data_IF_609251543258
#
_entry.id   IF_609251543258
#
_cell.length_a   1.000
_cell.length_b   1.000
_cell.length_c   1.000
_cell.angle_alpha   90.00
_cell.angle_beta   90.00
_cell.angle_gamma   90.00
#
_symmetry.space_group_name_H-M   'P 1'
#
loop_
_entity.id
_entity.type
_entity.pdbx_description
1 polymer ?
#
# COMPACT_ATOMS: atom_id res chain seq x y z
N UNK A 1 -3.97 14.54 -23.55
CA UNK A 1 -4.44 13.59 -22.88
C UNK A 1 -5.19 12.68 -23.45
N UNK A 2 -5.36 11.30 -23.64
CA UNK A 2 -6.73 10.63 -23.81
C UNK A 2 -7.58 10.50 -22.70
N UNK A 3 -8.57 11.05 -22.35
CA UNK A 3 -9.66 10.65 -21.38
C UNK A 3 -10.34 9.66 -22.05
N UNK A 4 -10.47 8.48 -21.36
CA UNK A 4 -11.58 7.62 -21.59
C UNK A 4 -12.64 7.43 -20.36
N UNK A 5 -14.05 8.63 -20.29
CA UNK A 5 -15.03 8.79 -19.19
C UNK A 5 -15.87 6.90 -19.62
N UNK A 6 -15.66 6.36 -19.14
CA UNK A 6 -16.63 4.71 -19.01
C UNK A 6 -17.89 5.33 -18.27
N UNK A 7 -19.23 5.87 -19.12
CA UNK A 7 -20.34 6.08 -18.39
C UNK A 7 -20.86 4.57 -18.31
N UNK A 8 -20.52 4.03 -16.86
CA UNK A 8 -21.43 2.61 -16.57
C UNK A 8 -22.95 3.10 -16.53
N UNK A 9 -23.26 2.34 -18.06
CA UNK A 9 -24.91 2.35 -17.88
C UNK A 9 -25.16 0.83 -17.91
N UNK A 10 -25.25 -0.21 -16.70
CA UNK A 10 -25.30 -1.28 -16.59
C UNK A 10 -26.80 -0.86 -15.90
N UNK A 11 -27.81 -1.91 -16.85
CA UNK A 11 -29.16 -1.52 -16.49
C UNK A 11 -29.86 -2.73 -15.54
N UNK A 12 -31.05 -1.58 -14.77
CA UNK A 12 -31.68 -1.95 -14.45
C UNK A 12 -32.60 -1.29 -13.91
N UNK A 13 -34.03 -1.18 -14.58
CA UNK A 13 -35.15 -0.26 -14.91
C UNK A 13 -34.75 0.76 -16.35
N UNK A 14 -35.19 0.55 -17.66
CA UNK A 14 -35.63 1.86 -18.24
C UNK A 14 -36.75 2.84 -17.23
N UNK A 15 -35.69 3.74 -16.98
CA UNK A 15 -36.77 4.91 -17.32
C UNK A 15 -36.37 5.87 -18.36
N UNK A 16 -37.39 6.23 -19.48
CA UNK A 16 -37.67 6.44 -20.36
C UNK A 16 -37.37 7.99 -20.05
N UNK A 17 -35.93 9.09 -20.83
CA UNK A 17 -36.33 10.34 -20.68
C UNK A 17 -36.97 10.63 -22.14
N UNK A 18 -37.87 10.80 -22.40
CA UNK A 18 -38.73 11.88 -23.30
C UNK A 18 -38.07 13.24 -23.53
N UNK A 19 -37.87 13.76 -24.74
CA UNK A 19 -37.49 15.02 -25.02
C UNK A 19 -38.15 15.52 -26.39
N UNK A 20 -38.99 16.76 -26.23
CA UNK A 20 -39.38 17.59 -27.16
C UNK A 20 -40.82 17.55 -26.65
N UNK A 21 -41.60 18.33 -26.87
CA UNK A 21 -41.45 20.46 -27.56
C UNK A 21 -42.70 20.90 -26.45
N UNK A 22 -42.36 22.40 -27.12
CA UNK A 22 -43.18 23.25 -26.52
C UNK A 22 -44.32 23.50 -26.88
N UNK A 23 -45.37 23.80 -25.82
CA UNK A 23 -46.85 24.06 -26.44
C UNK A 23 -47.21 25.08 -25.18
N UNK A 24 -47.47 26.68 -26.03
CA UNK A 24 -48.08 27.76 -25.66
C UNK A 24 -49.49 27.39 -25.38
N UNK A 25 -50.04 28.30 -24.35
CA UNK A 25 -51.66 28.50 -23.98
C UNK A 25 -52.89 27.64 -23.90
N UNK A 26 -53.57 28.04 -23.07
CA UNK A 26 -54.93 28.44 -22.71
C UNK A 26 -54.94 28.61 -21.31
N UNK A 27 -55.46 29.34 -20.65
CA UNK A 27 -56.50 29.66 -19.63
C UNK A 27 -57.76 28.25 -19.82
N UNK A 28 -57.73 28.29 -18.26
CA UNK A 28 -59.03 27.80 -18.03
C UNK A 28 -59.03 27.91 -16.48
N UNK A 29 -60.15 28.42 -15.93
CA UNK A 29 -60.55 28.88 -14.11
C UNK A 29 -60.98 27.25 -13.73
N UNK A 30 -61.11 27.67 -12.23
CA UNK A 30 -62.01 27.22 -11.03
C UNK A 30 -62.08 25.51 -10.60
N UNK A 31 -62.06 25.47 -9.28
CA UNK A 31 -62.66 24.99 -8.42
C UNK A 31 -62.11 23.34 -8.06
N UNK A 32 -60.73 22.79 -7.30
CA UNK A 32 -60.89 21.79 -6.63
C UNK A 32 -60.16 22.03 -5.10
N UNK A 33 -60.49 23.38 -4.56
CA UNK A 33 -59.71 22.84 -2.67
C UNK A 33 -60.07 22.03 -1.88
N UNK A 34 -59.01 21.17 -2.23
CA UNK A 34 -59.35 20.01 -0.82
C UNK A 34 -58.43 19.11 -1.30
N UNK A 35 -57.75 18.71 -1.41
CA UNK A 35 -56.45 17.68 -1.32
C UNK A 35 -55.45 17.54 -0.88
N UNK A 36 -55.44 16.88 0.46
CA UNK A 36 -54.55 16.41 1.35
C UNK A 36 -53.10 16.55 1.15
N UNK A 37 -52.65 17.45 1.02
CA UNK A 37 -50.61 17.23 0.75
C UNK A 37 -50.25 16.79 2.18
N UNK A 38 -50.07 15.79 1.83
CA UNK A 38 -48.87 14.65 2.22
C UNK A 38 -48.28 14.85 1.84
N UNK A 39 -46.79 15.69 2.38
CA UNK A 39 -46.04 15.79 1.74
C UNK A 39 -44.89 14.14 2.72
N UNK A 40 -44.65 13.35 1.36
CA UNK A 40 -44.10 12.36 1.64
C UNK A 40 -42.60 12.49 1.24
N UNK A 41 -42.09 13.04 2.73
CA UNK A 41 -40.22 13.19 3.35
C UNK A 41 -39.67 11.93 2.69
N UNK A 42 -39.47 11.32 1.90
CA UNK A 42 -38.79 10.26 1.05
C UNK A 42 -37.52 10.77 1.44
N UNK A 43 -36.65 10.39 2.49
CA UNK A 43 -35.23 10.43 2.32
C UNK A 43 -34.55 9.99 1.15
N UNK A 44 -34.19 11.11 0.65
CA UNK A 44 -33.23 10.65 -0.55
C UNK A 44 -32.02 9.91 0.07
N UNK A 45 -32.38 8.75 0.59
CA UNK A 45 -30.98 7.62 0.36
C UNK A 45 -30.24 8.15 -0.78
N UNK A 46 -28.94 8.78 -0.69
CA UNK A 46 -28.31 8.77 -1.42
C UNK A 46 -27.46 7.25 -1.77
N UNK A 47 -28.08 6.43 -2.73
CA UNK A 47 -28.17 5.14 -3.11
C UNK A 47 -26.05 4.92 -3.66
N UNK A 48 -25.72 4.73 -3.03
CA UNK A 48 -24.27 4.29 -3.60
C UNK A 48 -24.35 3.15 -4.93
N UNK A 49 -23.82 3.68 -5.79
CA UNK A 49 -23.89 2.78 -7.01
C UNK A 49 -22.98 1.96 -6.56
N UNK A 50 -23.33 0.05 -7.03
CA UNK A 50 -22.17 -1.07 -7.06
C UNK A 50 -21.97 -1.46 -8.26
N UNK A 51 -20.95 -1.23 -8.86
CA UNK A 51 -20.51 -1.37 -9.64
C UNK A 51 -18.87 -2.96 -9.82
N UNK A 52 -19.26 -4.09 -10.57
CA UNK A 52 -18.35 -5.14 -10.23
C UNK A 52 -17.61 -5.31 -11.04
N UNK A 53 -16.33 -5.76 -11.48
CA UNK A 53 -15.90 -6.19 -12.37
C UNK A 53 -15.50 -7.63 -12.27
N UNK A 54 -15.87 -8.73 -12.51
CA UNK A 54 -15.72 -10.09 -12.65
C UNK A 54 -14.85 -10.85 -13.95
N UNK A 55 -14.21 -11.52 -13.87
CA UNK A 55 -13.63 -12.31 -14.61
C UNK A 55 -12.82 -11.63 -16.21
N UNK A 56 -12.10 -10.41 -15.68
CA UNK A 56 -11.96 -9.66 -16.86
C UNK A 56 -10.85 -8.92 -16.37
N UNK A 57 -9.82 -8.56 -17.27
CA UNK A 57 -8.96 -7.91 -17.27
C UNK A 57 -9.43 -5.97 -17.90
N UNK A 58 -8.58 -5.37 -16.83
CA UNK A 58 -9.14 -3.95 -17.24
C UNK A 58 -7.41 -3.45 -17.65
N UNK A 59 -6.68 -2.62 -18.46
CA UNK A 59 -5.56 -2.31 -18.45
C UNK A 59 -5.55 -0.61 -18.55
N UNK A 60 -5.28 -0.15 -18.06
CA UNK A 60 -4.97 1.30 -18.06
C UNK A 60 -3.55 1.94 -18.37
N UNK A 61 -3.72 2.30 -19.60
CA UNK A 61 -1.92 2.36 -20.17
C UNK A 61 -1.53 3.70 -20.15
N UNK A 62 0.10 3.67 -19.69
CA UNK A 62 0.56 5.14 -19.47
C UNK A 62 0.76 6.47 -19.91
N UNK A 63 -0.10 7.40 -19.55
CA UNK A 63 -0.01 8.25 -19.86
C UNK A 63 -2.05 8.68 -20.24
N UNK A 64 -2.92 7.81 -19.62
CA UNK A 64 -4.03 7.88 -19.34
C UNK A 64 -4.81 7.81 -18.54
N UNK A 65 -5.65 8.09 -18.08
CA UNK A 65 -6.28 8.25 -17.00
C UNK A 65 -8.02 7.66 -16.79
N UNK A 66 -8.41 7.22 -15.71
CA UNK A 66 -9.90 6.65 -15.72
C UNK A 66 -10.09 7.12 -14.68
N UNK A 67 -11.34 7.94 -14.64
CA UNK A 67 -12.03 9.29 -13.93
C UNK A 67 -13.21 8.95 -13.64
N UNK A 68 -13.58 8.71 -12.10
CA UNK A 68 -15.00 8.06 -11.70
C UNK A 68 -15.48 9.21 -11.01
N UNK A 69 -16.47 9.88 -11.83
CA UNK A 69 -17.23 11.24 -11.28
C UNK A 69 -18.59 10.91 -10.41
N UNK A 70 -18.67 9.51 -9.67
CA UNK A 70 -19.97 9.36 -9.15
C UNK A 70 -19.34 8.50 -7.87
N UNK A 71 -20.20 8.84 -6.98
CA UNK A 71 -20.17 7.88 -5.51
C UNK A 71 -20.43 6.08 -6.17
N UNK A 72 -19.29 5.43 -6.41
CA UNK A 72 -19.52 4.31 -6.65
C UNK A 72 -18.17 3.08 -6.05
N UNK A 73 -18.98 2.05 -5.05
CA UNK A 73 -18.21 1.17 -5.10
C UNK A 73 -17.90 0.45 -6.26
N UNK A 74 -16.56 0.02 -6.54
CA UNK A 74 -15.96 -0.68 -7.54
C UNK A 74 -15.26 -1.75 -6.87
N UNK A 75 -16.24 -3.05 -7.17
CA UNK A 75 -15.75 -4.33 -6.46
C UNK A 75 -15.50 -4.95 -7.74
N UNK A 76 -13.82 -5.65 -7.57
CA UNK A 76 -12.90 -6.40 -7.67
C UNK A 76 -13.60 -7.90 -7.85
N UNK A 77 -14.27 -8.61 -8.60
CA UNK A 77 -14.67 -9.88 -8.03
C UNK A 77 -13.50 -11.16 -8.38
N UNK A 78 -13.90 -11.82 -7.85
CA UNK A 78 -12.36 -13.25 -7.70
C UNK A 78 -12.58 -13.62 -9.46
N UNK A 79 -10.83 -13.31 -9.90
CA UNK A 79 -10.64 -13.39 -11.01
C UNK A 79 -10.40 -12.39 -12.43
N UNK A 80 -10.87 -11.47 -11.87
CA UNK A 80 -10.61 -9.92 -12.41
C UNK A 80 -8.86 -9.40 -11.90
N UNK A 81 -8.37 -8.63 -13.19
CA UNK A 81 -7.39 -8.40 -12.96
C UNK A 81 -7.42 -6.90 -13.67
N UNK A 82 -7.06 -6.00 -12.34
CA UNK A 82 -6.62 -4.46 -13.08
C UNK A 82 -5.03 -4.15 -13.18
N UNK A 83 -4.38 -4.00 -14.35
CA UNK A 83 -3.05 -3.19 -14.67
C UNK A 83 -3.21 -1.83 -14.60
N UNK A 84 -3.03 -1.22 -13.52
CA UNK A 84 -2.78 0.49 -13.61
C UNK A 84 -1.77 0.84 -14.12
N UNK A 85 -1.44 1.37 -15.52
CA UNK A 85 0.09 2.15 -15.68
C UNK A 85 -0.38 3.09 -16.07
N UNK A 86 -1.52 4.15 -15.71
CA UNK A 86 -1.75 5.21 -16.07
C UNK A 86 -2.25 6.11 -14.52
N UNK A 87 -3.39 6.85 -14.79
CA UNK A 87 -4.37 7.21 -13.13
C UNK A 87 -5.44 6.91 -13.04
N UNK A 88 -5.73 6.06 -12.01
CA UNK A 88 -7.39 6.20 -11.52
C UNK A 88 -7.48 7.17 -10.75
N UNK A 89 -8.33 8.02 -10.77
CA UNK A 89 -8.62 8.98 -9.83
C UNK A 89 -10.62 9.34 -9.75
N UNK A 90 -10.20 8.29 -8.36
CA UNK A 90 -11.65 7.88 -7.08
C UNK A 90 -12.44 9.09 -7.33
N UNK A 91 -11.80 10.50 -7.36
CA UNK A 91 -12.55 11.97 -6.80
C UNK A 91 -12.66 11.47 -5.44
N UNK A 92 -13.48 12.01 -4.91
CA UNK A 92 -13.80 12.21 -3.45
C UNK A 92 -15.36 11.16 -2.94
N UNK A 93 -15.54 10.49 -3.75
CA UNK A 93 -16.67 9.01 -3.06
C UNK A 93 -16.77 8.08 -3.80
N UNK A 94 -15.85 7.75 -4.77
CA UNK A 94 -15.67 6.39 -5.43
C UNK A 94 -14.46 5.80 -4.44
N UNK A 95 -14.73 4.23 -4.31
CA UNK A 95 -14.15 3.26 -3.69
C UNK A 95 -13.85 2.13 -4.53
N UNK A 96 -12.78 1.81 -4.54
CA UNK A 96 -12.31 0.07 -4.90
C UNK A 96 -12.41 -0.81 -3.88
N UNK A 97 -12.76 -2.12 -3.99
CA UNK A 97 -12.69 -3.21 -3.19
C UNK A 97 -12.00 -3.87 -4.15
N UNK A 98 -10.63 -4.19 -3.62
CA UNK A 98 -9.90 -5.31 -4.00
C UNK A 98 -10.75 -7.08 -3.58
N UNK A 99 -9.81 -8.40 -3.95
CA UNK A 99 -9.88 -8.96 -3.04
C UNK A 99 -8.49 -9.31 -2.81
N UNK A 100 -8.25 -10.33 -1.71
CA UNK A 100 -7.22 -11.38 -1.41
C UNK A 100 -6.39 -11.30 -2.24
N UNK A 101 -5.13 -11.65 -2.40
CA UNK A 101 -4.45 -12.21 -3.64
C UNK A 101 -4.24 -11.45 -5.11
N UNK A 102 -5.79 -10.66 -5.05
CA UNK A 102 -6.04 -9.34 -6.52
C UNK A 102 -5.64 -8.34 -6.21
N UNK A 103 -4.67 -7.72 -5.65
CA UNK A 103 -4.29 -6.28 -5.95
C UNK A 103 -4.06 -5.76 -7.32
N UNK A 104 -4.45 -4.39 -7.58
CA UNK A 104 -4.42 -4.33 -8.45
C UNK A 104 -2.49 -4.00 -8.96
N UNK A 105 -2.36 -4.02 -10.02
CA UNK A 105 -1.17 -4.30 -10.26
C UNK A 105 -0.25 -2.87 -11.47
N UNK A 106 0.73 -2.76 -11.80
CA UNK A 106 1.08 -1.99 -13.22
C UNK A 106 2.14 -0.50 -12.39
N UNK A 107 2.40 -0.11 -13.10
CA UNK A 107 3.34 1.27 -12.29
C UNK A 107 2.62 2.88 -12.33
N UNK A 108 1.66 3.21 -12.42
CA UNK A 108 0.06 3.87 -12.85
C UNK A 108 0.05 3.73 -11.01
N UNK A 109 -0.74 5.06 -10.64
CA UNK A 109 -1.47 5.03 -9.27
C UNK A 109 -3.04 5.32 -9.61
N UNK A 110 -3.46 5.41 -7.95
CA UNK A 110 -4.46 5.54 -7.65
C UNK A 110 -4.93 6.66 -6.75
N UNK A 111 -5.97 7.54 -6.85
CA UNK A 111 -5.83 8.44 -6.03
C UNK A 111 -7.07 8.95 -6.13
N UNK A 112 -7.77 9.51 -4.27
CA UNK A 112 -8.81 9.68 -3.29
C UNK A 112 -8.51 10.80 -2.96
N UNK A 113 -9.29 11.82 -3.03
CA UNK A 113 -9.29 12.65 -2.14
C UNK A 113 -10.33 13.42 -0.93
N UNK A 114 -10.22 13.78 0.19
CA UNK A 114 -11.07 13.32 1.31
C UNK A 114 -11.67 14.46 1.52
N UNK A 115 -12.93 14.51 0.91
CA UNK A 115 -14.10 16.12 0.54
C UNK A 115 -14.28 17.02 1.64
N UNK A 116 -14.35 16.50 2.84
CA UNK A 116 -14.64 17.44 4.00
C UNK A 116 -13.73 18.12 4.81
N UNK A 117 -14.40 19.42 4.65
CA UNK A 117 -13.31 20.70 5.92
C UNK A 117 -13.48 19.80 7.49
N UNK A 118 -13.15 19.13 7.63
CA UNK A 118 -13.31 18.02 9.40
C UNK A 118 -12.07 17.09 9.23
N UNK A 119 -11.86 17.06 10.70
CA UNK A 119 -10.85 15.89 10.80
C UNK A 119 -10.91 14.60 10.81
N UNK A 120 -9.88 14.05 9.69
CA UNK A 120 -10.10 12.69 9.70
C UNK A 120 -9.96 11.51 10.75
N UNK A 121 -10.78 10.72 10.81
CA UNK A 121 -10.73 9.71 12.41
C UNK A 121 -11.44 8.42 11.58
N UNK A 122 -10.05 7.94 11.88
CA UNK A 122 -10.59 5.97 11.47
C UNK A 122 -10.88 6.40 9.65
N UNK A 123 -10.50 6.79 8.97
CA UNK A 123 -11.12 6.96 7.46
C UNK A 123 -10.12 6.88 6.28
N UNK A 124 -10.52 5.63 5.73
CA UNK A 124 -10.04 5.17 4.57
C UNK A 124 -10.24 6.04 2.63
N UNK A 125 -9.89 7.19 2.68
CA UNK A 125 -10.42 7.73 0.97
C UNK A 125 -9.89 6.71 0.12
N UNK A 126 -10.81 6.33 -0.71
CA UNK A 126 -10.86 5.70 -1.57
C UNK A 126 -11.13 4.74 -1.36
N UNK A 127 -10.74 3.80 0.05
CA UNK A 127 -10.70 2.33 0.25
C UNK A 127 -9.36 1.86 -0.55
N UNK A 128 -8.20 2.71 -0.22
CA UNK A 128 -6.95 2.38 -0.71
C UNK A 128 -5.85 1.64 -0.53
N UNK A 129 -6.73 0.86 0.88
CA UNK A 129 -5.79 0.25 1.82
C UNK A 129 -4.89 1.32 2.95
N UNK A 130 -5.51 2.43 2.76
CA UNK A 130 -4.43 3.27 4.02
C UNK A 130 -5.39 4.16 4.90
N UNK A 131 -6.25 3.29 6.37
CA UNK A 131 -6.70 4.43 7.33
C UNK A 131 -6.08 4.81 7.73
N UNK A 132 -6.77 6.62 7.91
CA UNK A 132 -5.82 7.58 8.21
C UNK A 132 -6.67 8.19 9.62
N UNK A 133 -5.62 8.79 10.68
CA UNK A 133 -6.78 9.90 11.52
C UNK A 133 -5.45 11.25 11.65
N UNK A 134 -6.17 11.91 11.56
CA UNK A 134 -5.29 13.36 11.58
C UNK A 134 -6.23 14.46 11.83
N UNK A 135 -6.15 15.10 12.46
CA UNK A 135 -6.77 16.96 13.49
C UNK A 135 -6.65 17.41 12.14
N UNK A 136 -6.12 17.53 10.65
CA UNK A 136 -5.82 18.23 9.73
C UNK A 136 -7.31 18.32 9.19
N UNK A 137 -8.09 19.49 9.10
CA UNK A 137 -9.97 19.97 8.65
C UNK A 137 -9.87 21.01 7.88
N UNK A 138 -9.09 21.15 6.89
CA UNK A 138 -9.30 22.23 5.93
C UNK A 138 -9.57 21.67 4.33
N UNK A 139 -9.80 20.80 4.58
CA UNK A 139 -10.39 19.54 3.42
C UNK A 139 -9.55 19.36 2.21
N UNK A 140 -9.69 18.50 1.38
CA UNK A 140 -9.08 18.61 0.21
C UNK A 140 -7.27 17.78 0.30
N UNK A 141 -7.42 17.20 1.48
CA UNK A 141 -6.16 15.99 1.41
C UNK A 141 -6.70 14.46 0.60
N UNK A 142 -5.47 14.49 0.16
CA UNK A 142 -5.31 13.35 -1.21
C UNK A 142 -4.76 12.72 -0.61
N UNK A 143 -4.73 11.35 -1.12
CA UNK A 143 -4.03 10.14 -1.26
C UNK A 143 -3.94 9.48 -2.57
N UNK A 144 -2.75 9.74 -2.78
CA UNK A 144 -2.25 8.58 -3.64
C UNK A 144 -1.65 7.08 -3.43
N UNK A 145 -1.88 6.52 -3.95
CA UNK A 145 -1.26 4.90 -4.00
C UNK A 145 -0.67 4.16 -5.45
N UNK A 146 0.27 3.82 -5.46
CA UNK A 146 1.72 3.21 -5.96
C UNK A 146 1.72 1.75 -5.55
N UNK A 147 1.96 1.15 -7.25
CA UNK A 147 2.22 -0.51 -7.09
C UNK A 147 3.99 -0.86 -7.11
N UNK A 148 4.87 0.02 -7.67
CA UNK A 148 5.96 -0.33 -7.80
C UNK A 148 6.66 -0.21 -6.18
N UNK A 149 7.59 -1.36 -5.59
CA UNK A 149 8.12 -1.03 -4.87
C UNK A 149 9.40 0.32 -4.62
N UNK A 150 9.83 0.93 -3.83
CA UNK A 150 10.05 2.06 -3.28
C UNK A 150 11.78 1.22 -2.35
N UNK A 151 12.64 1.68 -3.00
CA UNK A 151 14.29 1.18 -2.34
C UNK A 151 14.47 2.23 -1.38
N UNK A 152 15.15 1.54 -0.30
CA UNK A 152 15.53 2.29 0.91
C UNK A 152 17.19 3.13 0.88
N UNK A 153 18.02 3.62 1.22
CA UNK A 153 19.38 4.30 0.75
C UNK A 153 20.11 3.14 0.41
N UNK A 154 19.70 1.50 1.26
CA UNK A 154 20.72 0.27 1.02
C UNK A 154 20.33 -0.50 0.08
N UNK A 155 19.16 -0.02 -0.46
CA UNK A 155 18.46 -1.13 -1.97
C UNK A 155 17.58 -1.89 -1.76
N UNK A 156 17.17 -1.86 -0.01
CA UNK A 156 16.29 -2.64 0.39
C UNK A 156 14.91 -2.28 -0.39
N UNK A 157 13.96 -2.84 -1.17
CA UNK A 157 13.01 -2.73 -1.66
C UNK A 157 11.89 -3.06 -0.78
N UNK A 158 10.52 -2.11 -0.60
CA UNK A 158 9.78 -2.10 -0.02
C UNK A 158 8.78 -3.11 -0.35
N UNK A 159 7.69 -3.36 0.50
CA UNK A 159 6.36 -3.86 -0.38
C UNK A 159 5.91 -3.48 -1.39
N UNK A 160 5.04 -4.12 -2.39
CA UNK A 160 4.01 -3.70 -3.86
C UNK A 160 3.36 -2.60 -3.20
N UNK A 161 3.27 -1.90 -2.40
CA UNK A 161 2.62 -0.83 -2.32
C UNK A 161 3.64 0.72 -1.76
N UNK A 162 3.37 1.70 -2.11
CA UNK A 162 3.41 3.28 -0.98
C UNK A 162 2.44 3.95 -1.44
N UNK A 163 2.34 5.39 -0.63
CA UNK A 163 1.10 6.54 -0.08
C UNK A 163 2.10 7.11 -0.47
N UNK A 164 1.58 8.64 -0.65
CA UNK A 164 2.00 9.49 -0.99
C UNK A 164 0.03 10.32 -0.45
N UNK A 165 0.41 11.03 0.65
CA UNK A 165 -0.91 11.65 1.53
C UNK A 165 0.15 13.30 1.39
N UNK A 166 -1.12 14.12 0.83
CA UNK A 166 -0.86 15.61 0.30
C UNK A 166 -1.67 16.28 0.73
N UNK A 167 -1.75 17.69 1.45
CA UNK A 167 -2.56 19.01 1.69
C UNK A 167 -2.83 19.96 1.05
N UNK A 168 -3.46 20.06 0.69
CA UNK A 168 -3.74 21.94 -0.18
C UNK A 168 -2.99 23.21 -0.01
N UNK A 169 -3.11 23.13 1.41
CA UNK A 169 -2.45 24.22 2.58
C UNK A 169 -1.30 23.29 3.53
N UNK A 170 -0.03 24.07 3.59
CA UNK A 170 1.00 23.76 5.05
C UNK A 170 0.51 23.35 6.11
N UNK A 171 0.64 22.37 7.21
CA UNK A 171 0.50 21.83 8.15
C UNK A 171 1.47 20.85 8.93
N UNK A 172 0.96 21.39 10.11
CA UNK A 172 2.09 20.88 11.09
C UNK A 172 1.52 19.62 11.82
N UNK A 173 0.08 19.26 11.53
CA UNK A 173 -0.25 17.99 12.02
C UNK A 173 0.07 16.86 11.86
N UNK A 174 -0.12 16.19 12.70
CA UNK A 174 0.56 14.70 12.66
C UNK A 174 -0.95 13.58 11.92
N UNK A 175 -0.02 12.48 11.14
CA UNK A 175 -1.09 11.57 10.54
C UNK A 175 -0.61 10.22 11.54
N UNK A 176 -1.53 9.87 12.02
CA UNK A 176 -1.50 8.32 12.21
C UNK A 176 -2.19 7.51 10.80
N UNK A 177 -1.19 6.62 10.43
CA UNK A 177 -1.61 5.26 9.79
C UNK A 177 -1.91 4.64 10.05
N UNK A 178 -2.50 3.52 9.52
CA UNK A 178 -2.68 2.05 9.71
C UNK A 178 -3.12 1.61 7.97
N UNK A 179 -1.77 1.21 7.21
CA UNK A 179 -1.45 0.31 6.17
C UNK A 179 -2.01 -0.52 6.22
N UNK A 180 -2.70 -1.20 5.14
CA UNK A 180 -3.61 -2.29 5.02
C UNK A 180 -2.77 -3.19 3.54
N UNK A 181 -2.36 -4.35 3.90
CA UNK A 181 -1.25 -4.92 2.78
C UNK A 181 -1.71 -6.52 2.15
N UNK A 182 -1.29 -6.56 0.81
CA UNK A 182 -2.10 -8.13 0.11
C UNK A 182 -0.63 -8.87 0.86
N UNK A 183 -0.59 -10.34 1.08
CA UNK A 183 0.49 -11.32 1.03
C UNK A 183 1.36 -11.31 -0.10
N UNK A 184 0.20 -11.17 -1.07
CA UNK A 184 1.37 -11.25 -2.62
C UNK A 184 1.69 -9.82 -2.55
N UNK A 185 2.21 -8.75 -2.29
CA UNK A 185 3.26 -7.60 -1.83
C UNK A 185 4.20 -7.83 -1.38
N UNK A 186 3.84 -8.93 -0.47
CA UNK A 186 5.39 -8.35 0.57
C UNK A 186 6.64 -8.57 -0.26
N UNK A 187 6.86 -9.32 -1.23
CA UNK A 187 8.16 -9.29 -1.80
C UNK A 187 8.82 -10.59 -1.33
N UNK A 188 10.02 -10.15 -0.90
CA UNK A 188 11.17 -11.11 0.00
C UNK A 188 10.62 -10.92 1.25
N UNK A 189 10.03 -10.06 1.63
CA UNK A 189 10.01 -9.63 3.08
C UNK A 189 8.95 -10.48 3.97
N UNK A 190 9.05 -10.67 5.25
CA UNK A 190 8.38 -11.45 6.09
C UNK A 190 7.22 -10.07 6.95
N UNK A 191 6.07 -10.78 6.86
CA UNK A 191 4.68 -9.48 7.46
C UNK A 191 5.29 -9.42 9.03
N UNK A 192 5.79 -10.48 9.66
CA UNK A 192 6.35 -9.99 11.26
C UNK A 192 7.63 -9.48 11.03
N UNK A 193 8.65 -8.72 10.12
CA UNK A 193 9.72 -8.14 10.15
C UNK A 193 9.15 -6.86 9.48
N UNK A 194 7.98 -6.68 8.87
CA UNK A 194 7.93 -5.30 8.29
C UNK A 194 7.85 -4.17 9.36
N UNK A 195 7.81 -2.82 9.02
CA UNK A 195 7.76 -1.53 9.39
C UNK A 195 7.92 -0.49 8.84
N UNK A 196 6.74 0.16 9.13
CA UNK A 196 6.08 1.73 8.12
C UNK A 196 7.99 2.68 7.70
N UNK A 197 7.64 3.01 6.65
CA UNK A 197 9.30 3.93 6.51
C UNK A 197 8.04 5.27 6.15
N UNK A 198 9.14 6.57 6.17
CA UNK A 198 7.99 8.11 5.96
C UNK A 198 9.47 8.31 5.14
N UNK A 199 9.06 9.48 4.16
CA UNK A 199 9.82 9.87 3.21
C UNK A 199 9.37 11.83 3.07
N UNK A 200 10.03 12.26 2.60
CA UNK A 200 9.47 13.56 2.60
C UNK A 200 9.20 13.49 0.61
N UNK A 201 10.24 12.73 0.22
CA UNK A 201 9.96 12.59 -1.64
C UNK A 201 10.06 10.84 -1.97
N UNK A 202 9.24 10.89 -2.91
CA UNK A 202 9.33 9.58 -3.63
C UNK A 202 10.78 8.57 -3.33
N UNK A 203 11.62 9.13 -3.65
CA UNK A 203 13.27 8.40 -3.70
C UNK A 203 13.76 9.35 -2.67
N UNK A 204 13.55 9.55 -1.55
CA UNK A 204 14.21 10.48 -0.57
C UNK A 204 14.56 9.36 0.33
N UNK A 205 15.29 9.67 1.73
CA UNK A 205 15.76 9.12 2.47
C UNK A 205 14.36 8.84 3.24
N UNK A 206 14.75 7.34 3.56
CA UNK A 206 13.28 6.55 4.44
C UNK A 206 13.84 6.37 5.94
N UNK A 207 13.01 7.11 6.90
CA UNK A 207 13.31 7.02 8.05
C UNK A 207 12.00 5.71 8.43
N UNK A 208 12.50 4.87 10.01
CA UNK A 208 11.53 4.13 10.10
C UNK A 208 10.69 4.72 11.06
N UNK A 209 9.09 4.59 11.17
CA UNK A 209 8.45 4.93 12.22
C UNK A 209 8.35 3.64 12.93
N UNK A 210 7.88 4.00 14.62
CA UNK A 210 7.50 2.92 15.46
C UNK A 210 6.04 2.58 14.79
N UNK A 211 6.20 1.12 14.65
CA UNK A 211 5.24 0.18 14.00
C UNK A 211 4.59 -0.30 15.07
N UNK A 212 3.15 -0.49 15.10
CA UNK A 212 1.96 -1.18 15.74
C UNK A 212 1.90 -2.29 14.19
N UNK A 213 2.60 -3.81 15.29
CA UNK A 213 2.30 -4.73 13.72
C UNK A 213 0.93 -5.41 14.41
N UNK A 214 -0.69 -5.49 13.71
CA UNK A 214 -1.50 -6.27 13.56
C UNK A 214 -1.58 -8.06 13.17
N UNK A 215 -2.20 -8.68 13.79
CA UNK A 215 -2.07 -10.19 12.86
C UNK A 215 -3.13 -9.94 11.46
N UNK A 216 -3.59 -8.81 11.26
CA UNK A 216 -4.94 -8.54 10.43
C UNK A 216 -4.07 -8.04 8.55
N UNK A 217 -2.75 -8.31 8.69
CA UNK A 217 -2.13 -7.41 7.55
C UNK A 217 -2.05 -6.17 7.76
N UNK A 218 -2.39 -5.79 8.87
CA UNK A 218 -1.88 -3.81 9.29
C UNK A 218 -0.71 -3.53 10.03
N UNK A 219 -0.24 -2.50 9.24
CA UNK A 219 0.98 -2.04 10.26
C UNK A 219 0.38 -0.44 10.46
N UNK A 220 0.49 0.32 11.79
CA UNK A 220 0.19 1.19 12.17
C UNK A 220 1.43 2.12 12.84
N UNK A 221 1.15 3.36 12.23
CA UNK A 221 2.51 4.30 13.04
C UNK A 221 1.61 5.62 12.76
N UNK A 222 2.52 6.49 13.73
CA UNK A 222 2.48 8.28 13.44
C UNK A 222 3.38 8.70 12.60
N UNK A 223 3.13 9.51 11.65
CA UNK A 223 4.00 10.43 10.67
C UNK A 223 3.86 11.85 10.77
N UNK A 224 4.88 12.55 10.54
CA UNK A 224 4.37 14.12 10.55
C UNK A 224 3.47 14.62 8.60
N UNK A 225 2.97 15.50 9.21
CA UNK A 225 2.49 16.38 7.62
C UNK A 225 2.89 17.67 7.53
N UNK A 226 3.10 18.36 6.12
CA UNK A 226 1.89 18.33 5.21
C UNK A 226 1.92 17.27 3.67
N UNK A 227 3.21 16.81 3.26
CA UNK A 227 3.39 16.19 2.80
C UNK A 227 4.35 15.17 3.14
N UNK A 228 3.63 13.68 3.06
CA UNK A 228 4.54 12.40 3.20
C UNK A 228 4.38 11.53 2.54
N UNK A 229 5.49 10.38 2.38
CA UNK A 229 5.68 9.41 1.16
C UNK A 229 5.53 8.45 2.21
N UNK A 230 4.82 7.15 2.22
CA UNK A 230 4.23 6.31 3.36
C UNK A 230 5.13 4.42 2.57
N UNK A 231 5.52 3.98 2.89
CA UNK A 231 5.92 2.78 2.89
C UNK A 231 6.03 1.87 3.96
N UNK A 232 6.08 0.09 3.71
CA UNK A 232 7.01 -0.57 4.36
C UNK A 232 7.75 -1.39 3.76
N UNK A 233 8.92 -1.07 4.97
CA UNK A 233 10.34 -2.47 4.70
C UNK A 233 10.49 -3.12 5.63
N UNK A 234 10.87 -4.05 5.26
CA UNK A 234 11.55 -5.33 6.14
C UNK A 234 12.65 -3.82 6.86
N UNK A 235 12.31 -4.02 8.78
CA UNK A 235 12.84 -2.93 9.38
C UNK A 235 14.62 -3.16 9.60
N UNK A 236 14.81 -4.37 9.66
CA UNK A 236 16.33 -5.11 9.85
C UNK A 236 17.00 -4.82 8.71
N UNK A 237 16.62 -5.19 7.04
CA UNK A 237 17.33 -5.20 5.94
C UNK A 237 17.46 -3.17 5.86
N UNK A 238 16.03 -2.69 5.95
CA UNK A 238 16.15 -1.38 5.75
C UNK A 238 17.06 -0.55 6.49
N UNK A 239 17.19 -0.74 7.77
CA UNK A 239 18.03 -0.05 8.57
C UNK A 239 19.31 -0.42 8.91
N UNK A 240 19.68 -1.89 7.98
CA UNK A 240 20.76 -2.28 7.85
C UNK A 240 21.14 -2.93 9.38
N UNK A 241 20.21 -2.50 10.71
CA UNK A 241 20.53 -3.07 11.63
C UNK A 241 20.47 -4.87 11.61
N UNK A 242 21.35 -4.91 12.72
CA UNK A 242 21.99 -6.71 12.83
C UNK A 242 20.80 -7.60 13.14
N UNK A 243 19.86 -7.90 12.30
CA UNK A 243 18.80 -8.72 12.69
C UNK A 243 19.23 -10.03 13.54
N UNK A 244 19.00 -9.85 14.96
CA UNK A 244 18.94 -11.19 16.00
C UNK A 244 18.26 -11.28 16.10
N UNK A 245 17.42 -12.61 15.76
CA UNK A 245 16.39 -13.06 16.00
C UNK A 245 16.19 -13.92 17.16
N UNK A 246 17.98 -14.10 17.94
CA UNK A 246 18.49 -14.64 18.95
C UNK A 246 19.56 -14.05 19.42
N UNK A 247 19.48 -13.17 19.73
CA UNK A 247 20.41 -11.36 20.04
C UNK A 247 21.61 -11.84 21.03
N UNK A 248 21.27 -12.95 21.93
CA UNK A 248 22.53 -12.70 23.08
C UNK A 248 23.54 -14.01 22.40
N UNK A 249 23.23 -14.89 21.71
CA UNK A 249 24.26 -16.13 21.38
C UNK A 249 25.28 -15.36 20.06
N UNK A 250 24.43 -15.06 18.89
CA UNK A 250 26.12 -15.03 17.71
C UNK A 250 25.66 -13.52 17.82
N UNK A 251 27.13 -13.02 17.18
CA UNK A 251 27.15 -11.78 16.58
C UNK A 251 27.37 -12.09 15.33
N UNK A 252 27.09 -11.47 14.23
CA UNK A 252 27.54 -11.33 12.73
C UNK A 252 27.85 -9.60 12.43
N UNK A 253 28.88 -9.54 12.15
CA UNK A 253 29.35 -7.83 11.38
C UNK A 253 30.35 -8.65 10.33
N UNK A 254 30.60 -7.17 9.30
CA UNK A 254 29.62 -6.31 9.39
C UNK A 254 28.11 -6.86 8.24
N UNK A 255 27.09 -6.22 8.47
CA UNK A 255 25.52 -7.09 7.70
C UNK A 255 25.78 -6.33 6.09
N UNK A 256 26.04 -5.03 5.99
CA UNK A 256 26.37 -5.00 4.71
C UNK A 256 28.04 -4.96 4.78
N UNK A 257 27.87 -6.43 3.80
CA UNK A 257 29.44 -6.69 3.68
C UNK A 257 30.01 -6.41 1.92
N UNK A 258 31.19 -5.96 2.11
CA UNK A 258 31.92 -6.25 0.77
C UNK A 258 32.78 -7.28 0.43
N UNK A 259 33.40 -7.54 1.60
CA UNK A 259 34.50 -8.91 1.41
C UNK A 259 34.02 -10.15 2.30
N UNK A 260 34.09 -10.04 3.38
CA UNK A 260 34.31 -10.63 4.53
C UNK A 260 33.38 -10.59 5.44
N UNK A 261 32.58 -11.49 5.61
CA UNK A 261 31.11 -11.16 7.22
C UNK A 261 31.64 -12.51 8.02
N UNK A 262 32.01 -11.40 9.47
CA UNK A 262 32.26 -12.36 10.59
C UNK A 262 31.33 -13.06 11.23
N UNK A 263 31.08 -13.88 12.16
CA UNK A 263 30.31 -14.73 12.83
C UNK A 263 31.11 -14.73 14.13
N UNK A 264 30.36 -14.86 15.42
CA UNK A 264 31.55 -15.01 16.69
C UNK A 264 30.26 -15.72 17.68
N UNK A 265 30.42 -16.34 17.74
CA UNK A 265 29.94 -17.04 19.52
C UNK A 265 30.03 -16.12 20.78
N UNK A 266 28.92 -15.45 21.25
CA UNK A 266 28.76 -14.82 22.73
C UNK A 266 28.56 -15.69 23.61
N UNK A 267 27.93 -17.14 23.99
CA UNK A 267 27.78 -17.53 24.75
C UNK A 267 29.11 -18.99 24.77
N UNK A 268 29.63 -18.97 23.76
CA UNK A 268 31.28 -19.69 23.48
C UNK A 268 30.50 -21.10 23.11
N UNK A 269 29.24 -21.28 22.20
CA UNK A 269 28.89 -22.43 21.73
C UNK A 269 29.77 -22.64 20.63
N UNK A 270 30.00 -23.50 19.87
CA UNK A 270 30.48 -24.32 18.49
C UNK A 270 30.01 -23.48 17.41
N UNK A 271 30.34 -22.95 16.60
CA UNK A 271 29.57 -22.76 15.17
C UNK A 271 30.09 -24.18 13.79
N UNK A 272 28.91 -24.82 13.79
CA UNK A 272 28.98 -26.19 13.46
C UNK A 272 28.84 -26.21 11.98
N UNK A 273 27.96 -24.83 11.43
CA UNK A 273 27.97 -24.92 10.17
C UNK A 273 27.29 -22.88 9.71
N UNK A 274 28.06 -23.03 8.41
CA UNK A 274 27.36 -21.29 8.42
C UNK A 274 26.78 -21.67 6.74
N UNK A 275 25.58 -21.27 6.53
CA UNK A 275 24.23 -21.43 5.38
C UNK A 275 24.24 -20.19 5.01
N UNK A 276 24.27 -19.94 3.80
CA UNK A 276 24.11 -18.57 3.05
C UNK A 276 23.38 -18.66 2.27
N UNK A 277 22.15 -18.21 2.18
CA UNK A 277 20.80 -18.28 1.17
C UNK A 277 20.81 -17.08 0.38
N UNK A 278 20.69 -17.15 -1.70
CA UNK A 278 19.87 -15.98 -1.64
C UNK A 278 18.55 -15.69 -1.77
N UNK A 279 18.25 -14.59 -2.10
CA UNK A 279 16.79 -14.61 -1.92
C UNK A 279 15.69 -15.03 -2.66
N UNK A 280 16.04 -16.37 -3.37
CA UNK A 280 15.53 -17.24 -3.75
C UNK A 280 15.18 -18.32 -3.13
N UNK A 281 15.98 -18.54 -1.79
CA UNK A 281 16.07 -19.61 -0.18
C UNK A 281 17.00 -20.98 -0.82
N UNK A 282 18.06 -20.30 -2.07
CA UNK A 282 18.87 -21.70 -2.90
C UNK A 282 20.31 -21.17 -1.20
N UNK A 283 21.01 -22.54 -1.02
CA UNK A 283 22.08 -22.00 -0.44
C UNK A 283 23.17 -22.06 -1.89
N UNK A 284 23.87 -20.49 -1.51
CA UNK A 284 24.97 -19.96 -2.66
C UNK A 284 26.05 -20.69 -1.74
N UNK A 285 26.37 -20.43 -0.48
CA UNK A 285 27.63 -21.32 -0.13
C UNK A 285 27.35 -21.74 1.39
N UNK A 286 27.82 -22.77 1.74
CA UNK A 286 28.07 -23.54 3.11
C UNK A 286 29.12 -23.80 3.59
N UNK A 287 29.73 -23.99 4.76
CA UNK A 287 30.92 -24.25 5.57
C UNK A 287 30.25 -24.86 7.05
N UNK A 288 31.09 -26.12 6.87
CA UNK A 288 30.54 -27.40 7.55
C UNK A 288 31.65 -27.79 8.94
N UNK A 289 31.50 -28.04 9.71
CA UNK A 289 32.82 -28.73 11.06
C UNK A 289 33.78 -28.32 11.02
N UNK A 290 33.01 -26.64 11.14
CA UNK A 290 33.89 -25.37 11.44
C UNK A 290 34.49 -25.47 13.34
N UNK A 291 33.57 -26.11 13.69
CA UNK A 291 34.16 -26.34 15.37
C UNK A 291 34.85 -25.46 16.22
N UNK A 292 34.54 -23.85 15.84
CA UNK A 292 35.26 -22.35 16.38
C UNK A 292 34.21 -21.54 16.78
N UNK A 293 34.15 -20.66 17.53
CA UNK A 293 33.65 -19.91 18.64
C UNK A 293 33.28 -18.66 17.47
N UNK A 294 34.42 -18.87 16.41
CA UNK A 294 34.50 -17.35 15.66
C UNK A 294 35.00 -18.02 13.86
N UNK A 295 33.90 -17.67 13.05
CA UNK A 295 34.20 -17.98 11.63
C UNK A 295 34.13 -16.77 10.64
N UNK A 296 34.72 -16.97 9.82
CA UNK A 296 34.80 -15.78 8.63
C UNK A 296 33.97 -16.43 7.02
N UNK A 297 33.08 -15.73 6.59
CA UNK A 297 32.91 -15.93 5.08
C UNK A 297 32.85 -15.09 4.23
N UNK A 298 33.59 -15.25 2.96
CA UNK A 298 34.63 -14.76 1.97
C UNK A 298 32.90 -14.28 0.92
N UNK A 299 32.54 -13.48 1.05
CA UNK A 299 31.25 -12.93 -0.02
C UNK A 299 31.51 -12.16 -1.45
N UNK A 300 33.23 -12.29 -1.96
CA UNK A 300 33.71 -11.67 -2.41
C UNK A 300 33.37 -12.26 -4.57
N UNK A 301 32.79 -13.23 -4.02
CA UNK A 301 32.62 -14.35 -5.46
C UNK A 301 30.99 -14.19 -5.46
N UNK A 302 30.62 -13.77 -5.00
CA UNK A 302 29.02 -13.54 -4.64
C UNK A 302 28.33 -12.36 -5.53
N UNK A 303 27.26 -12.29 -6.42
CA UNK A 303 26.68 -10.72 -7.06
C UNK A 303 26.31 -10.15 -5.69
N UNK A 304 26.21 -9.08 -6.15
CA UNK A 304 25.56 -7.88 -5.24
C UNK A 304 23.81 -8.19 -5.03
N UNK A 305 23.54 -8.15 -3.65
CA UNK A 305 22.45 -8.76 -3.33
C UNK A 305 22.21 -9.12 -1.82
N UNK A 306 20.72 -9.39 -1.74
CA UNK A 306 20.37 -9.93 -0.14
C UNK A 306 20.75 -11.53 -0.26
N UNK A 307 21.39 -11.84 0.88
CA UNK A 307 21.38 -13.00 1.68
C UNK A 307 21.02 -12.99 3.03
N UNK A 308 20.76 -14.52 2.97
CA UNK A 308 20.45 -14.90 4.45
C UNK A 308 21.59 -16.12 4.75
N UNK A 309 22.14 -15.67 6.13
CA UNK A 309 23.44 -16.42 6.58
C UNK A 309 22.48 -17.30 8.15
N UNK A 310 22.52 -18.22 7.73
CA UNK A 310 21.76 -19.48 8.74
C UNK A 310 22.81 -19.84 9.39
N UNK A 311 23.21 -20.18 10.92
CA UNK A 311 24.42 -20.81 11.66
C UNK A 311 23.47 -22.16 12.05
N UNK A 312 24.14 -22.86 12.20
CA UNK A 312 23.92 -24.41 12.71
C UNK A 312 22.60 -25.07 12.23
N UNK A 313 22.32 -25.13 10.96
CA UNK A 313 21.73 -25.76 10.33
C UNK A 313 20.08 -25.00 10.19
N UNK A 314 20.20 -23.20 10.73
CA UNK A 314 19.10 -22.58 11.09
C UNK A 314 18.47 -22.31 12.33
N UNK A 315 19.20 -22.76 13.53
CA UNK A 315 19.40 -22.14 14.88
C UNK A 315 19.49 -20.44 15.46
N UNK A 316 19.83 -20.01 14.02
CA UNK A 316 19.83 -18.14 13.83
C UNK A 316 19.81 -17.80 12.51
N UNK A 317 19.22 -17.10 12.17
CA UNK A 317 19.23 -16.31 11.12
C UNK A 317 19.81 -14.84 11.07
N UNK A 318 20.62 -14.71 9.80
CA UNK A 318 21.44 -13.44 9.84
C UNK A 318 20.79 -12.81 8.44
N UNK A 319 20.26 -11.38 8.27
CA UNK A 319 20.33 -10.84 7.28
C UNK A 319 21.43 -9.85 6.71
N UNK A 320 22.10 -10.35 5.15
CA UNK A 320 23.21 -9.68 5.17
C UNK A 320 22.83 -8.78 3.86
N UNK A 321 23.35 -7.71 3.65
CA UNK A 321 23.57 -7.01 2.11
C UNK A 321 25.32 -7.33 1.62
N UNK A 322 25.38 -7.83 0.80
CA UNK A 322 26.67 -7.70 -0.26
C UNK A 322 26.68 -6.47 -1.44
N UNK A 323 27.56 -5.33 -1.36
CA UNK A 323 27.43 -4.72 -2.04
C UNK A 323 28.00 -4.19 -3.29
#
# INVERSE_FOLDING_TARGET
MKSITIACCIGANALTAQWQVPVHLLMLDAMLRGLLFILVLTPVWAACQLSSLAEATLTISPGTSLRVNSPVSWQLEPGASIVNNGLIDLGTAATIEEQDGAPITGSGVERAVWPLAAPLAAAEPGNLGLTLTTPYSDGGLSVERGHLPRFADNGTPSIGRWYRISTPLPTYSTIDAALHYDLTELGPSQASALAIFAASSANGQWNPILTAINPEQNLSGSAPSPEVFLTAFDLDLATSAPTSTNGNEWSVSPTLVDDWVGVESRSGRSIESLELMDCQGRIVQQENELGAQRAALDMTRLPVGLYMLCINGGQSGFKLLRR
#
